data_IF_503209600445
#
_entry.id   IF_503209600445
#
_cell.length_a   1.000
_cell.length_b   1.000
_cell.length_c   1.000
_cell.angle_alpha   90.00
_cell.angle_beta   90.00
_cell.angle_gamma   90.00
#
_symmetry.space_group_name_H-M   'P 1'
#
loop_
_entity.id
_entity.type
_entity.pdbx_description
1 polymer ?
#
# COMPACT_ATOMS: atom_id res chain seq x y z
N UNK A 1 11.55 24.51 -36.18
CA UNK A 1 10.14 23.94 -35.97
C UNK A 1 10.63 22.80 -34.99
N UNK A 2 9.65 22.80 -33.81
CA UNK A 2 9.60 22.00 -33.10
C UNK A 2 8.49 20.91 -33.43
N UNK A 3 9.15 19.53 -33.72
CA UNK A 3 7.86 18.45 -33.75
C UNK A 3 7.10 18.18 -32.45
N UNK A 4 5.78 18.52 -32.86
CA UNK A 4 5.04 17.84 -31.59
C UNK A 4 4.72 16.52 -31.80
N UNK A 5 5.30 16.01 -30.10
CA UNK A 5 5.47 14.46 -29.93
C UNK A 5 4.25 14.03 -29.64
N UNK A 6 3.54 13.76 -30.60
CA UNK A 6 2.09 13.00 -29.70
C UNK A 6 2.27 11.82 -29.49
N UNK A 7 1.62 11.38 -28.29
CA UNK A 7 2.05 9.83 -27.87
C UNK A 7 0.63 9.96 -27.84
N UNK A 8 0.26 7.99 -27.84
CA UNK A 8 -0.98 7.74 -27.79
C UNK A 8 -1.33 6.23 -27.59
N UNK A 9 -2.38 6.39 -26.87
CA UNK A 9 -2.45 5.14 -25.98
C UNK A 9 -3.95 4.15 -26.97
N UNK A 10 -3.59 2.93 -26.75
CA UNK A 10 -4.05 1.54 -27.44
C UNK A 10 -5.30 1.25 -26.45
N UNK A 11 -6.59 1.67 -27.18
CA UNK A 11 -7.86 1.52 -26.25
C UNK A 11 -8.05 -0.09 -26.55
N UNK A 12 -9.47 -0.76 -26.02
CA UNK A 12 -9.75 -1.92 -25.57
C UNK A 12 -9.79 -2.85 -26.90
N UNK A 13 -10.64 -2.17 -28.50
CA UNK A 13 -10.23 -2.47 -29.65
C UNK A 13 -9.00 -2.15 -30.48
N UNK A 14 -7.90 -2.13 -29.77
CA UNK A 14 -6.11 -1.91 -30.21
C UNK A 14 -6.87 0.07 -31.15
N UNK A 15 -7.78 0.36 -31.16
CA UNK A 15 -7.85 1.84 -31.17
C UNK A 15 -6.55 2.58 -30.64
N UNK A 16 -5.94 3.61 -31.73
CA UNK A 16 -4.84 5.07 -30.82
C UNK A 16 -5.46 6.39 -30.75
N UNK A 17 -5.59 6.21 -29.24
CA UNK A 17 -6.31 7.33 -28.77
C UNK A 17 -5.43 8.21 -28.71
N UNK A 18 -5.14 9.87 -28.82
CA UNK A 18 -4.27 10.72 -28.32
C UNK A 18 -4.58 10.82 -26.99
N UNK A 19 -3.30 10.72 -26.24
CA UNK A 19 -2.85 11.18 -24.74
C UNK A 19 -3.37 12.79 -24.44
N UNK A 20 -3.69 13.27 -23.94
CA UNK A 20 -4.11 14.73 -23.02
C UNK A 20 -2.49 15.48 -23.16
N UNK A 21 -2.58 16.57 -23.55
CA UNK A 21 -0.62 16.68 -24.07
C UNK A 21 -0.26 17.30 -22.47
N UNK A 22 -1.13 17.64 -21.44
CA UNK A 22 -0.52 17.75 -19.91
C UNK A 22 -0.16 16.83 -19.41
N UNK A 23 -0.90 15.33 -19.61
CA UNK A 23 -0.21 13.76 -19.17
C UNK A 23 1.15 13.35 -19.45
N UNK A 24 1.65 14.51 -20.81
CA UNK A 24 2.58 14.08 -21.49
C UNK A 24 4.58 14.55 -20.49
N UNK A 25 5.56 13.67 -20.02
CA UNK A 25 6.30 13.33 -19.27
C UNK A 25 7.32 14.12 -20.11
N UNK A 26 8.13 15.55 -19.55
CA UNK A 26 8.73 16.49 -20.78
C UNK A 26 9.93 15.77 -20.78
N UNK A 27 10.38 14.91 -20.20
CA UNK A 27 11.73 14.15 -19.75
C UNK A 27 11.45 12.93 -19.78
N UNK A 28 12.67 12.14 -20.18
CA UNK A 28 12.59 10.58 -20.09
C UNK A 28 13.03 10.19 -18.40
N UNK A 29 13.58 11.21 -18.04
CA UNK A 29 13.74 11.11 -15.89
C UNK A 29 12.13 11.19 -15.78
N UNK A 30 11.11 12.13 -16.06
CA UNK A 30 9.93 12.55 -15.98
C UNK A 30 9.56 11.12 -15.13
N UNK A 31 9.35 10.68 -17.00
CA UNK A 31 8.67 9.47 -17.33
C UNK A 31 8.64 8.16 -16.99
N UNK A 32 9.91 8.06 -16.45
CA UNK A 32 10.29 6.81 -15.76
C UNK A 32 10.27 6.62 -14.25
N UNK A 33 9.99 8.13 -13.48
CA UNK A 33 9.64 8.17 -12.38
C UNK A 33 7.74 8.13 -12.09
N UNK A 34 7.31 8.40 -13.33
CA UNK A 34 6.00 8.36 -13.35
C UNK A 34 5.28 6.72 -13.68
N UNK A 35 5.82 6.17 -14.69
CA UNK A 35 5.97 4.78 -14.96
C UNK A 35 6.56 3.84 -13.79
N UNK A 36 7.36 4.15 -13.18
CA UNK A 36 8.03 3.42 -11.61
C UNK A 36 7.01 3.40 -10.51
N UNK A 37 6.35 4.67 -10.55
CA UNK A 37 4.93 4.68 -9.54
C UNK A 37 4.10 4.61 -9.91
N UNK A 38 3.39 4.33 -10.85
CA UNK A 38 1.90 3.88 -11.92
C UNK A 38 2.23 2.20 -11.00
N UNK A 39 3.53 1.58 -11.62
CA UNK A 39 3.59 0.47 -11.67
C UNK A 39 4.00 -0.28 -9.97
N UNK A 40 4.39 0.78 -9.06
CA UNK A 40 4.27 0.66 -7.94
C UNK A 40 2.71 0.39 -7.23
N UNK A 41 1.88 1.31 -7.56
CA UNK A 41 0.47 1.16 -7.04
C UNK A 41 -0.50 -0.07 -8.13
N UNK A 42 -0.55 -0.01 -9.11
CA UNK A 42 -0.73 -1.50 -9.47
C UNK A 42 -0.13 -2.88 -8.68
N UNK A 43 1.10 -2.72 -8.76
CA UNK A 43 2.03 -3.88 -7.58
C UNK A 43 0.97 -3.90 -6.34
N UNK A 44 1.05 -3.21 -5.41
CA UNK A 44 0.15 -3.05 -4.23
C UNK A 44 -1.19 -3.13 -4.12
N UNK A 45 -1.86 -2.96 -5.35
CA UNK A 45 -3.34 -2.94 -5.44
C UNK A 45 -3.27 -4.65 -6.08
N UNK A 46 -2.46 -5.05 -6.37
CA UNK A 46 -2.70 -6.72 -7.08
C UNK A 46 -3.85 -6.38 -8.36
N UNK A 47 -3.38 -4.80 -9.53
CA UNK A 47 -4.02 -5.22 -10.80
C UNK A 47 -3.29 -5.45 -11.76
N UNK A 48 -1.64 -6.29 -11.29
CA UNK A 48 -0.93 -6.47 -12.25
C UNK A 48 -1.40 -7.53 -12.98
N UNK A 49 -2.29 -7.37 -14.00
CA UNK A 49 -3.14 -8.43 -14.73
C UNK A 49 -2.00 -10.01 -15.50
N UNK A 50 -0.79 -9.18 -15.39
CA UNK A 50 0.12 -10.18 -15.94
C UNK A 50 1.14 -10.87 -15.39
N UNK A 51 0.87 -10.57 -13.87
CA UNK A 51 1.28 -11.42 -12.21
C UNK A 51 0.40 -12.50 -12.11
N UNK A 52 0.85 -13.32 -11.76
CA UNK A 52 -0.20 -14.49 -10.78
C UNK A 52 0.00 -14.48 -9.47
N UNK A 53 -1.00 -13.80 -8.48
CA UNK A 53 -0.22 -13.33 -7.17
C UNK A 53 -0.62 -14.61 -6.70
N UNK A 54 -1.45 -15.60 -7.03
CA UNK A 54 -1.65 -16.92 -6.01
C UNK A 54 -0.32 -17.49 -6.44
N UNK A 55 0.70 -17.34 -7.33
CA UNK A 55 2.05 -18.10 -6.88
C UNK A 55 2.49 -17.68 -5.89
N UNK A 56 2.70 -16.44 -4.97
CA UNK A 56 3.16 -16.42 -4.06
C UNK A 56 2.24 -16.17 -2.68
N UNK A 57 1.00 -15.33 -3.00
CA UNK A 57 0.31 -14.85 -1.42
C UNK A 57 -0.67 -16.75 -0.80
N UNK A 58 -0.31 -18.00 -2.57
CA UNK A 58 -1.07 -18.94 -1.86
C UNK A 58 -0.12 -19.48 -1.60
N UNK A 59 1.36 -19.06 -0.98
CA UNK A 59 2.38 -20.37 -0.90
C UNK A 59 3.29 -20.55 0.18
N UNK A 60 2.47 -21.67 0.86
CA UNK A 60 3.03 -21.72 1.99
C UNK A 60 4.39 -22.06 2.43
N UNK A 61 5.20 -22.15 1.22
CA UNK A 61 6.77 -22.42 1.17
C UNK A 61 7.32 -20.90 1.63
N UNK A 62 6.59 -19.84 1.33
CA UNK A 62 6.91 -18.54 1.42
C UNK A 62 7.04 -18.24 2.85
N UNK A 63 5.92 -18.57 3.10
CA UNK A 63 5.19 -18.34 4.80
C UNK A 63 6.23 -18.56 5.99
N UNK A 64 6.90 -18.14 6.50
CA UNK A 64 7.66 -17.98 8.10
C UNK A 64 6.59 -18.52 9.09
N UNK A 65 6.36 -19.85 9.00
CA UNK A 65 5.37 -20.17 10.14
C UNK A 65 6.14 -20.29 11.69
N UNK A 66 7.28 -19.75 11.81
CA UNK A 66 8.02 -20.27 13.23
C UNK A 66 7.55 -19.53 14.28
N UNK A 67 8.09 -20.19 14.85
CA UNK A 67 7.45 -19.32 16.97
C UNK A 67 8.14 -18.14 17.04
N UNK A 68 8.60 -17.48 16.16
CA UNK A 68 9.11 -15.92 16.46
C UNK A 68 7.48 -15.08 16.75
N UNK A 69 6.76 -15.10 15.37
CA UNK A 69 5.42 -14.64 15.39
C UNK A 69 4.91 -14.60 16.62
N UNK A 70 4.76 -15.57 17.11
CA UNK A 70 4.02 -15.84 18.95
C UNK A 70 5.22 -15.03 19.83
N UNK A 71 6.44 -14.80 19.72
CA UNK A 71 7.51 -14.67 20.66
C UNK A 71 6.78 -12.58 20.65
N UNK A 72 6.92 -12.43 18.95
CA UNK A 72 6.58 -10.95 19.13
C UNK A 72 4.88 -10.61 19.89
N UNK A 73 4.38 -11.11 20.00
CA UNK A 73 3.23 -11.45 20.46
C UNK A 73 3.29 -11.73 22.40
N UNK A 74 3.82 -12.67 22.59
CA UNK A 74 3.87 -12.91 24.03
C UNK A 74 4.74 -12.11 25.08
N UNK A 75 5.60 -10.94 24.09
CA UNK A 75 6.67 -10.16 24.57
C UNK A 75 5.97 -9.06 24.72
N UNK A 76 4.88 -8.58 24.24
CA UNK A 76 4.06 -7.64 24.34
C UNK A 76 3.15 -7.38 25.61
N UNK A 77 3.54 -6.61 26.14
CA UNK A 77 2.04 -5.77 27.66
C UNK A 77 1.51 -4.84 26.83
N UNK A 78 0.50 -5.05 26.68
CA UNK A 78 -0.95 -4.45 26.46
C UNK A 78 -0.86 -3.07 27.14
N UNK A 79 -0.60 -1.88 25.85
CA UNK A 79 -0.93 -0.57 27.06
C UNK A 79 -1.69 0.34 26.29
N UNK A 80 -2.43 1.15 27.23
CA UNK A 80 -3.64 1.75 27.43
C UNK A 80 -3.18 3.16 27.31
N UNK A 81 -3.79 3.65 26.02
CA UNK A 81 -3.83 5.35 25.77
C UNK A 81 -5.00 5.88 26.47
N UNK A 82 -4.47 6.88 27.28
CA UNK A 82 -5.35 7.45 27.88
C UNK A 82 -5.06 9.45 27.63
N UNK A 83 -5.70 9.54 26.82
CA UNK A 83 -5.76 11.16 26.75
C UNK A 83 -5.02 11.82 27.56
N UNK A 84 -4.08 12.50 27.70
CA UNK A 84 -3.49 13.76 28.96
C UNK A 84 -2.91 12.88 30.11
N UNK A 85 -2.40 11.95 29.77
CA UNK A 85 -2.01 10.95 31.14
C UNK A 85 -0.41 10.05 30.42
N UNK A 86 0.27 10.04 30.80
CA UNK A 86 1.29 8.95 30.77
C UNK A 86 1.94 8.16 32.05
N UNK A 87 1.80 7.17 31.89
CA UNK A 87 2.73 6.24 32.78
C UNK A 87 1.55 5.62 33.77
N UNK A 88 1.85 5.55 35.06
CA UNK A 88 1.16 4.82 36.12
C UNK A 88 -0.12 5.52 36.95
N UNK A 89 -0.27 6.80 36.48
CA UNK A 89 -1.51 7.43 36.24
C UNK A 89 -1.81 7.21 35.18
N UNK A 90 -2.31 5.89 34.56
CA UNK A 90 -3.63 5.47 33.60
C UNK A 90 -3.96 4.50 34.57
N UNK A 91 -3.52 3.44 35.45
CA UNK A 91 -3.86 2.49 35.81
C UNK A 91 -5.15 3.21 37.01
N UNK A 92 -4.68 4.11 37.06
CA UNK A 92 -6.11 4.73 38.45
C UNK A 92 -6.95 5.79 38.11
N UNK A 93 -7.04 5.65 36.52
CA UNK A 93 -8.21 6.46 36.22
C UNK A 93 -9.13 5.62 34.85
N UNK A 94 -8.41 4.41 34.97
CA UNK A 94 -8.79 2.78 34.22
C UNK A 94 -10.11 2.37 35.67
N UNK A 95 -11.09 3.24 35.85
CA UNK A 95 -12.70 2.83 36.51
C UNK A 95 -13.44 2.16 35.76
N UNK A 96 -13.30 0.72 35.52
CA UNK A 96 -14.76 -0.20 34.89
C UNK A 96 -14.70 -0.31 33.58
N UNK A 97 -13.43 0.47 32.88
CA UNK A 97 -13.85 0.29 31.43
C UNK A 97 -13.46 -0.77 30.83
N UNK A 98 -14.09 -1.71 30.05
CA UNK A 98 -13.55 -2.77 29.82
C UNK A 98 -13.04 -3.11 28.13
N UNK A 99 -12.77 -1.62 27.94
CA UNK A 99 -12.60 -1.61 26.71
C UNK A 99 -13.22 -1.55 25.41
N UNK A 100 -14.51 -1.80 25.73
CA UNK A 100 -15.51 -1.85 25.06
C UNK A 100 -16.44 -0.59 25.06
N UNK A 101 -16.35 0.36 23.98
CA UNK A 101 -16.99 0.77 23.43
C UNK A 101 -18.28 0.96 23.00
N UNK A 102 -19.51 1.09 23.51
CA UNK A 102 -20.97 1.22 23.16
C UNK A 102 -21.15 2.14 22.31
N UNK A 103 -21.26 2.16 20.90
CA UNK A 103 -22.29 2.98 20.46
C UNK A 103 -23.38 3.28 19.92
#
# INVERSE_FOLDING_TARGET
MTKANTLAFRGPNGEILAEDKDEIPTSKEEGEKIWQWEMTLRFIRGEDRDFDYTTVDENDDYDDWNEEQERYFDDEEPEWIVEGTSGDDVRSRLQGETGVQDF
#
